data_IF_765565435085
#
_entry.id   IF_765565435085
#
_cell.length_a   1.000
_cell.length_b   1.000
_cell.length_c   1.000
_cell.angle_alpha   90.00
_cell.angle_beta   90.00
_cell.angle_gamma   90.00
#
_symmetry.space_group_name_H-M   'P 1'
#
loop_
_entity.id
_entity.type
_entity.pdbx_description
1 polymer ?
#
# COMPACT_ATOMS: atom_id res chain seq x y z
N UNK A 1 16.46 -22.43 38.11
CA UNK A 1 16.92 -21.30 38.56
C UNK A 1 18.12 -21.27 37.16
N UNK A 2 17.57 -20.79 35.90
CA UNK A 2 15.87 -20.11 35.16
C UNK A 2 16.45 -19.63 33.73
N UNK A 3 15.33 -20.64 32.93
CA UNK A 3 15.64 -20.34 31.76
C UNK A 3 15.17 -18.51 31.51
N UNK A 4 15.83 -17.93 30.71
CA UNK A 4 16.20 -16.50 30.14
C UNK A 4 16.69 -16.92 28.57
N UNK A 5 15.63 -17.18 27.62
CA UNK A 5 15.73 -16.12 26.18
C UNK A 5 16.79 -17.00 25.31
N UNK A 6 16.37 -17.70 24.35
CA UNK A 6 16.95 -18.28 23.58
C UNK A 6 15.57 -17.31 22.89
N UNK A 7 15.21 -16.06 22.56
CA UNK A 7 14.42 -15.47 21.39
C UNK A 7 14.96 -15.59 20.19
N UNK A 8 14.07 -16.80 19.92
CA UNK A 8 14.22 -17.18 18.05
C UNK A 8 13.58 -15.70 17.64
N UNK A 9 14.48 -15.08 16.47
CA UNK A 9 14.35 -14.09 15.91
C UNK A 9 13.88 -15.45 14.50
N UNK A 10 12.54 -16.22 15.00
CA UNK A 10 12.61 -16.44 13.53
C UNK A 10 12.50 -15.35 12.66
N UNK A 11 13.03 -15.31 11.69
CA UNK A 11 12.75 -14.36 10.59
C UNK A 11 11.23 -15.12 9.82
N UNK A 12 10.31 -14.29 10.00
CA UNK A 12 8.92 -15.09 10.55
C UNK A 12 8.67 -15.38 8.95
N UNK A 13 8.50 -17.19 8.99
CA UNK A 13 8.81 -17.39 7.13
C UNK A 13 7.78 -16.57 6.27
N UNK A 14 8.03 -16.57 4.78
CA UNK A 14 7.33 -16.19 4.13
C UNK A 14 5.86 -17.48 4.01
N UNK A 15 4.66 -17.34 4.02
CA UNK A 15 3.26 -18.10 3.52
C UNK A 15 4.05 -18.97 2.58
N UNK A 16 4.59 -18.44 1.68
CA UNK A 16 5.20 -19.42 0.16
C UNK A 16 6.16 -20.26 0.69
N UNK A 17 6.96 -20.56 2.22
CA UNK A 17 8.51 -21.25 2.15
C UNK A 17 8.10 -22.62 2.34
N UNK A 18 7.35 -23.25 2.51
CA UNK A 18 6.80 -25.11 2.42
C UNK A 18 5.37 -24.82 3.06
N UNK A 19 4.84 -26.65 2.48
CA UNK A 19 3.40 -26.77 3.06
C UNK A 19 2.85 -26.44 4.05
N UNK A 20 3.16 -26.73 5.19
CA UNK A 20 2.73 -25.99 6.36
C UNK A 20 2.61 -25.05 5.95
N UNK A 21 3.70 -23.64 6.58
CA UNK A 21 3.61 -22.49 6.44
C UNK A 21 2.05 -22.02 5.69
N UNK A 22 1.71 -22.42 4.39
CA UNK A 22 0.92 -22.37 3.65
C UNK A 22 -0.38 -23.00 4.02
N UNK A 23 -0.53 -24.16 4.52
CA UNK A 23 -1.64 -24.83 5.15
C UNK A 23 -2.00 -23.76 6.39
N UNK A 24 -1.26 -23.14 7.14
CA UNK A 24 -1.89 -22.67 8.40
C UNK A 24 -2.04 -21.21 8.35
N UNK A 25 -1.27 -20.34 7.12
CA UNK A 25 -1.65 -19.06 6.39
C UNK A 25 -3.24 -19.42 5.83
N UNK A 26 -3.61 -20.10 5.06
CA UNK A 26 -4.82 -20.44 4.41
C UNK A 26 -6.16 -20.84 5.35
N UNK A 27 -5.96 -21.01 6.72
CA UNK A 27 -6.18 -21.93 7.86
C UNK A 27 -6.94 -19.80 8.76
N UNK A 28 -5.85 -19.01 8.41
CA UNK A 28 -6.03 -17.99 9.11
C UNK A 28 -6.98 -17.45 8.24
N UNK A 29 -6.42 -17.03 6.78
CA UNK A 29 -7.08 -16.72 5.84
C UNK A 29 -8.60 -16.68 5.59
N UNK A 30 -9.05 -18.07 6.16
CA UNK A 30 -10.69 -18.24 6.18
C UNK A 30 -11.24 -17.74 7.37
N UNK A 31 -10.89 -17.56 8.89
CA UNK A 31 -10.71 -16.98 9.26
C UNK A 31 -11.09 -15.58 9.55
N UNK A 32 -10.25 -15.03 8.94
CA UNK A 32 -9.93 -13.79 8.76
C UNK A 32 -11.02 -13.15 7.70
N UNK A 33 -11.81 -13.79 6.26
CA UNK A 33 -12.47 -13.68 5.08
C UNK A 33 -13.73 -14.20 5.35
N UNK A 34 -14.05 -14.75 7.18
CA UNK A 34 -15.94 -14.42 7.58
C UNK A 34 -16.18 -13.52 8.55
N UNK A 35 -14.79 -12.63 8.62
CA UNK A 35 -15.21 -11.42 9.75
C UNK A 35 -15.96 -10.35 9.15
N UNK A 36 -17.16 -9.80 9.70
CA UNK A 36 -17.08 -8.60 9.14
C UNK A 36 -16.15 -7.46 9.46
N UNK A 37 -15.28 -7.32 10.58
CA UNK A 37 -14.67 -6.38 10.43
C UNK A 37 -13.53 -6.31 9.77
N UNK A 38 -13.15 -6.64 8.93
CA UNK A 38 -12.47 -7.00 7.55
C UNK A 38 -12.94 -5.57 6.27
N UNK A 39 -12.13 -5.61 5.79
CA UNK A 39 -12.86 -4.58 4.40
C UNK A 39 -13.67 -5.52 3.32
N UNK A 40 -14.72 -5.16 2.82
CA UNK A 40 -15.55 -5.99 1.76
C UNK A 40 -14.36 -6.81 0.75
N UNK A 41 -13.72 -6.38 0.19
CA UNK A 41 -12.68 -6.83 -0.21
C UNK A 41 -12.36 -8.77 -0.22
N UNK A 42 -11.88 -8.37 1.15
CA UNK A 42 -11.69 -9.59 2.17
C UNK A 42 -12.57 -10.54 2.27
N UNK A 43 -13.52 -10.08 2.32
CA UNK A 43 -14.76 -11.06 3.21
C UNK A 43 -15.16 -12.16 2.23
N UNK A 44 -15.92 -13.12 2.32
CA UNK A 44 -16.57 -14.43 2.23
C UNK A 44 -15.13 -15.19 1.35
N UNK A 45 -15.41 -16.42 0.72
CA UNK A 45 -14.76 -16.99 -0.63
C UNK A 45 -13.82 -16.22 -1.33
N UNK A 46 -14.56 -15.06 -2.35
CA UNK A 46 -13.61 -14.08 -2.89
C UNK A 46 -12.32 -13.63 -2.33
N UNK A 47 -12.57 -13.65 -0.99
CA UNK A 47 -11.96 -12.66 -0.27
C UNK A 47 -10.80 -13.40 -0.09
N UNK A 48 -10.72 -14.53 0.35
CA UNK A 48 -9.53 -15.66 0.91
C UNK A 48 -8.39 -15.36 -0.29
N UNK A 49 -8.05 -15.21 -1.41
CA UNK A 49 -6.88 -15.37 -1.84
C UNK A 49 -6.45 -14.04 -1.57
N UNK A 50 -7.13 -12.22 -1.45
CA UNK A 50 -6.52 -11.13 -0.39
C UNK A 50 -6.02 -11.14 0.73
N UNK A 51 -6.78 -12.26 1.58
CA UNK A 51 -6.87 -12.14 3.16
C UNK A 51 -5.18 -13.15 3.05
N UNK A 52 -4.88 -14.32 1.81
CA UNK A 52 -3.69 -14.50 2.28
C UNK A 52 -2.27 -13.44 1.28
N UNK A 53 -3.12 -12.72 0.52
CA UNK A 53 -1.54 -11.66 -0.27
C UNK A 53 -1.27 -10.74 1.29
N UNK A 54 -2.97 -10.37 2.01
CA UNK A 54 -2.45 -9.66 3.22
C UNK A 54 -1.77 -10.44 4.19
N UNK A 55 -1.53 -11.20 4.48
CA UNK A 55 -0.87 -12.09 5.34
C UNK A 55 0.45 -12.20 4.96
N UNK A 56 0.70 -12.53 3.76
CA UNK A 56 2.19 -12.76 3.23
C UNK A 56 2.85 -10.77 3.95
N UNK A 57 2.22 -9.61 3.51
CA UNK A 57 2.19 -8.67 2.93
C UNK A 57 2.64 -8.34 5.19
N UNK A 58 2.01 -8.39 5.87
CA UNK A 58 1.41 -8.28 7.46
C UNK A 58 3.03 -8.68 7.97
N UNK A 59 3.68 -10.46 7.62
CA UNK A 59 4.73 -11.09 7.67
C UNK A 59 5.80 -10.05 7.65
N UNK A 60 5.68 -9.61 5.91
CA UNK A 60 7.16 -8.72 5.31
C UNK A 60 7.58 -7.49 6.02
N UNK A 61 5.94 -6.94 6.57
CA UNK A 61 6.48 -5.72 7.36
C UNK A 61 6.25 -5.43 8.89
N UNK A 62 6.19 -6.75 9.34
CA UNK A 62 6.19 -7.02 10.64
C UNK A 62 5.06 -6.18 11.47
N UNK A 63 3.86 -6.42 10.11
CA UNK A 63 2.96 -5.67 10.89
C UNK A 63 1.40 -6.98 11.47
N UNK A 64 0.45 -6.37 12.26
CA UNK A 64 -0.68 -7.12 11.95
C UNK A 64 -1.62 -7.31 10.96
N UNK A 65 -2.11 -8.41 10.55
CA UNK A 65 -2.75 -8.74 9.06
C UNK A 65 -3.80 -7.73 8.95
N UNK A 66 -4.63 -7.72 10.37
CA UNK A 66 -6.11 -6.84 10.41
C UNK A 66 -5.26 -4.79 10.07
N UNK A 67 -3.97 -4.33 10.53
CA UNK A 67 -3.50 -3.27 9.99
C UNK A 67 -3.51 -2.97 8.77
N UNK A 68 -2.61 -4.12 8.02
CA UNK A 68 -2.33 -4.41 6.46
C UNK A 68 -3.97 -4.01 5.60
N UNK A 69 -4.91 -5.14 6.07
CA UNK A 69 -6.21 -5.11 5.30
C UNK A 69 -7.07 -3.99 5.31
N UNK A 70 -6.75 -2.97 6.79
CA UNK A 70 -7.48 -1.40 6.36
C UNK A 70 -6.62 -0.53 5.85
N UNK A 71 -5.71 -0.59 5.46
CA UNK A 71 -4.98 0.26 5.05
C UNK A 71 -4.35 0.13 3.35
N UNK A 72 -4.93 -1.27 3.36
CA UNK A 72 -4.27 -1.68 1.39
C UNK A 72 -5.74 -1.88 0.90
N UNK A 73 -5.33 -0.50 0.06
CA UNK A 73 -6.74 -0.16 -1.01
C UNK A 73 -6.47 -1.13 -1.94
N UNK A 74 -7.55 -1.29 -2.82
CA UNK A 74 -7.16 -2.06 -4.54
C UNK A 74 -8.44 -0.86 -5.26
N UNK A 75 -7.54 -0.02 -5.83
CA UNK A 75 -7.51 0.52 -7.13
C UNK A 75 -6.94 0.34 -8.35
N UNK A 76 -7.84 0.16 -9.56
CA UNK A 76 -7.80 -0.05 -10.32
C UNK A 76 -7.19 -1.82 -10.74
N UNK A 77 -7.58 -2.94 -9.64
CA UNK A 77 -6.80 -3.51 -9.53
C UNK A 77 -4.94 -3.37 -9.14
N UNK A 78 -4.69 -2.46 -9.04
CA UNK A 78 -3.41 -2.43 -8.43
C UNK A 78 -3.67 -2.04 -6.24
N UNK A 79 -2.59 -2.70 -5.80
CA UNK A 79 -2.60 -2.50 -4.22
C UNK A 79 -2.33 -1.47 -4.16
N UNK A 80 -2.35 -0.30 -3.06
CA UNK A 80 -2.29 0.79 -2.63
C UNK A 80 -2.25 1.18 -1.06
N UNK A 81 -1.75 1.83 -0.58
CA UNK A 81 -1.03 2.27 0.85
C UNK A 81 -2.20 3.59 0.61
N UNK A 82 -3.05 4.13 1.51
CA UNK A 82 -3.30 5.21 2.30
C UNK A 82 -1.94 6.05 2.68
N UNK A 83 -1.72 7.45 2.47
CA UNK A 83 -1.31 8.30 2.68
C UNK A 83 -1.11 8.38 4.19
N UNK A 84 -1.69 8.08 4.95
CA UNK A 84 -2.35 8.18 6.23
C UNK A 84 -0.81 7.24 6.70
N UNK A 85 -1.39 5.36 6.30
CA UNK A 85 -0.77 4.62 6.75
C UNK A 85 0.50 5.20 6.46
N UNK A 86 1.28 5.46 5.36
CA UNK A 86 2.64 5.85 5.32
C UNK A 86 3.41 6.92 6.37
N UNK A 87 2.39 7.84 6.92
CA UNK A 87 2.77 8.68 7.79
C UNK A 87 2.51 7.85 9.07
N UNK A 88 1.55 7.22 9.28
CA UNK A 88 2.10 6.13 10.67
C UNK A 88 3.44 5.38 10.86
N UNK A 89 3.48 4.60 9.41
CA UNK A 89 4.66 4.21 9.30
C UNK A 89 6.10 5.39 9.63
N UNK A 90 6.00 6.74 9.23
CA UNK A 90 6.91 7.50 9.03
C UNK A 90 7.41 7.81 10.34
N UNK A 91 5.90 7.58 11.70
CA UNK A 91 6.23 7.91 12.83
C UNK A 91 6.13 6.90 13.92
N UNK A 92 6.31 5.67 13.25
CA UNK A 92 6.27 4.20 14.34
C UNK A 92 7.33 3.74 13.70
N UNK A 93 8.16 3.67 13.00
CA UNK A 93 9.23 3.22 12.61
C UNK A 93 10.65 3.22 13.73
N UNK A 94 10.56 3.99 14.48
CA UNK A 94 11.68 4.51 15.11
C UNK A 94 13.26 5.26 14.90
N UNK A 95 12.98 5.49 13.53
CA UNK A 95 13.94 5.85 13.16
C UNK A 95 13.62 7.65 13.45
N UNK A 96 12.72 8.23 13.56
CA UNK A 96 12.63 9.46 13.48
C UNK A 96 11.94 9.72 14.70
N UNK A 97 11.92 10.80 15.42
CA UNK A 97 11.45 12.15 16.42
C UNK A 97 10.80 13.34 15.51
N UNK A 98 9.75 14.07 16.38
CA UNK A 98 9.37 15.46 15.95
C UNK A 98 9.41 15.55 14.25
N UNK A 99 8.51 14.17 13.72
CA UNK A 99 7.68 14.41 12.91
C UNK A 99 6.96 15.80 12.35
N UNK A 100 6.96 16.01 11.32
CA UNK A 100 6.11 17.23 11.16
C UNK A 100 5.84 17.97 9.97
N UNK A 101 4.80 18.46 8.93
CA UNK A 101 4.81 19.65 7.88
C UNK A 101 5.65 21.19 8.46
N UNK A 102 5.91 21.10 7.71
CA UNK A 102 6.39 22.60 7.36
C UNK A 102 5.34 23.04 6.19
N UNK A 103 4.35 23.90 6.78
CA UNK A 103 3.71 25.20 5.27
C UNK A 103 3.73 25.60 5.50
N UNK A 104 3.86 26.63 3.96
CA UNK A 104 4.43 27.65 3.61
C UNK A 104 3.57 28.17 2.32
N UNK A 105 3.21 29.48 2.57
CA UNK A 105 2.52 30.18 1.29
C UNK A 105 0.37 30.01 1.32
N UNK A 106 0.16 30.22 1.09
CA UNK A 106 -1.35 29.58 0.80
C UNK A 106 -1.85 29.41 -0.45
N UNK A 107 -3.05 28.86 -0.84
CA UNK A 107 -3.98 28.83 -2.30
C UNK A 107 -2.88 28.58 -3.71
N UNK A 108 -2.21 29.19 -4.54
CA UNK A 108 -1.51 28.93 -5.78
C UNK A 108 0.05 28.82 -5.40
N UNK A 109 0.28 29.23 -3.85
CA UNK A 109 1.43 29.85 -3.26
C UNK A 109 2.19 28.50 -2.52
N UNK A 110 0.94 27.85 -1.66
CA UNK A 110 1.03 26.71 -0.99
C UNK A 110 2.53 25.53 -1.54
N UNK A 111 2.92 25.68 -0.65
CA UNK A 111 4.07 24.38 0.06
C UNK A 111 4.28 23.79 0.66
N UNK A 112 4.34 22.25 1.33
CA UNK A 112 4.40 21.58 2.08
C UNK A 112 5.73 20.49 1.69
N UNK A 113 5.91 20.49 3.16
CA UNK A 113 7.26 19.75 3.66
C UNK A 113 7.39 19.23 4.42
N UNK A 114 8.04 18.00 4.71
CA UNK A 114 8.26 16.94 5.78
C UNK A 114 9.37 17.31 6.07
N UNK A 115 9.76 17.63 7.42
CA UNK A 115 10.80 17.50 8.30
C UNK A 115 10.65 16.87 9.91
N UNK A 116 11.63 15.89 9.85
CA UNK A 116 11.89 14.89 11.46
C UNK A 116 13.52 15.21 11.67
N UNK A 117 13.23 14.66 12.88
CA UNK A 117 15.04 14.71 13.84
C UNK A 117 15.59 13.09 13.37
N UNK A 118 16.46 12.69 12.56
CA UNK A 118 16.66 11.50 12.72
C UNK A 118 16.85 10.74 14.12
N UNK A 119 16.58 9.54 14.74
CA UNK A 119 17.13 9.01 15.81
C UNK A 119 18.24 8.98 15.81
N UNK A 120 19.07 8.35 14.88
CA UNK A 120 20.70 8.09 15.02
C UNK A 120 21.80 8.96 15.38
N UNK A 121 21.36 9.97 14.73
CA UNK A 121 22.44 11.21 14.37
C UNK A 121 21.84 12.24 15.17
N UNK A 122 20.68 12.32 15.44
CA UNK A 122 20.00 13.74 16.16
C UNK A 122 19.54 14.65 14.79
N UNK A 123 20.04 14.45 13.46
CA UNK A 123 20.32 15.70 12.52
C UNK A 123 18.32 15.79 12.20
N UNK A 124 18.29 17.12 12.05
CA UNK A 124 17.29 17.74 11.57
C UNK A 124 17.03 17.01 9.51
N UNK A 125 16.21 16.28 9.23
CA UNK A 125 16.32 16.06 8.02
C UNK A 125 15.01 16.41 7.35
N UNK A 126 14.93 16.86 6.18
CA UNK A 126 13.80 17.09 5.17
C UNK A 126 13.26 16.51 4.43
N UNK A 127 11.96 16.30 3.76
CA UNK A 127 11.97 15.83 2.82
C UNK A 127 11.76 16.58 1.00
N UNK A 128 11.42 16.27 0.56
CA UNK A 128 11.02 17.01 -0.74
C UNK A 128 10.14 18.11 -0.48
N UNK A 129 10.16 19.20 -0.51
CA UNK A 129 9.38 20.25 -1.03
C UNK A 129 8.24 19.99 -1.91
N UNK A 130 6.93 19.49 -1.70
CA UNK A 130 5.54 19.88 -2.52
C UNK A 130 5.29 21.12 -2.54
N UNK A 131 4.60 21.39 -3.81
CA UNK A 131 3.99 22.94 -3.91
C UNK A 131 3.08 22.66 -5.10
N UNK A 132 1.80 23.38 -5.04
CA UNK A 132 0.66 23.55 -5.96
C UNK A 132 1.36 23.95 -7.35
N UNK A 133 2.48 24.74 -7.54
CA UNK A 133 3.21 24.49 -8.67
C UNK A 133 3.43 23.31 -9.44
N UNK A 134 4.26 22.58 -8.68
CA UNK A 134 4.74 20.62 -8.98
C UNK A 134 3.39 20.35 -9.37
N UNK A 135 2.41 20.51 -8.44
CA UNK A 135 0.99 19.74 -8.57
C UNK A 135 0.41 19.71 -10.18
N UNK A 136 0.55 21.29 -10.26
CA UNK A 136 0.17 21.29 -11.91
C UNK A 136 0.90 20.79 -12.78
N UNK A 137 2.41 21.15 -12.90
CA UNK A 137 3.46 21.14 -13.75
C UNK A 137 3.52 19.14 -13.64
N UNK A 138 3.13 18.53 -12.75
CA UNK A 138 2.83 16.62 -12.64
C UNK A 138 1.65 16.50 -13.30
N UNK A 139 0.72 17.90 -13.05
CA UNK A 139 -0.59 17.15 -13.67
C UNK A 139 -1.75 16.65 -12.61
N UNK A 140 -1.23 16.49 -11.53
CA UNK A 140 -1.92 15.97 -10.19
C UNK A 140 -3.15 17.18 -10.45
N UNK A 141 -3.55 18.48 -10.39
CA UNK A 141 -4.51 19.41 -10.17
C UNK A 141 -5.70 18.61 -10.78
N UNK A 142 -5.87 17.55 -11.80
CA UNK A 142 -6.55 16.63 -12.57
C UNK A 142 -7.83 16.61 -11.57
N UNK A 143 -7.11 15.95 -10.57
CA UNK A 143 -7.47 15.28 -9.26
C UNK A 143 -8.29 16.89 -8.49
N UNK A 144 -10.13 16.41 -8.70
CA UNK A 144 -10.87 17.96 -8.08
C UNK A 144 -10.66 18.53 -6.56
N UNK A 145 -9.42 17.11 -5.81
CA UNK A 145 -9.45 17.28 -4.16
C UNK A 145 -8.01 17.96 -3.87
N UNK A 146 -7.16 18.43 -5.26
CA UNK A 146 -6.09 19.40 -4.68
C UNK A 146 -6.53 20.83 -5.42
N UNK A 147 -7.95 21.48 -5.26
CA UNK A 147 -8.63 22.27 -5.58
C UNK A 147 -9.40 22.65 -4.39
N UNK A 148 -10.24 21.76 -4.01
CA UNK A 148 -11.03 21.41 -2.53
C UNK A 148 -10.63 21.72 -1.53
N UNK A 149 -9.00 20.58 -0.88
CA UNK A 149 -8.25 20.54 -0.21
C UNK A 149 -6.80 20.41 -0.58
N UNK A 150 -6.45 21.78 -0.96
CA UNK A 150 -4.83 21.82 -1.20
C UNK A 150 -3.59 21.05 -0.38
N UNK A 151 -3.88 21.78 0.62
CA UNK A 151 -2.76 21.31 1.84
C UNK A 151 -2.97 20.07 2.17
N UNK A 152 -4.03 19.11 2.59
CA UNK A 152 -3.95 18.05 2.50
C UNK A 152 -3.73 17.14 1.17
N UNK A 153 -3.87 17.01 0.11
CA UNK A 153 -3.37 16.72 -0.42
C UNK A 153 -1.78 17.26 -0.86
N UNK A 154 -1.03 17.95 -0.72
CA UNK A 154 0.20 18.27 -0.96
C UNK A 154 1.05 17.53 0.49
N UNK A 155 0.31 17.58 1.45
CA UNK A 155 0.87 16.52 2.90
C UNK A 155 1.07 15.43 2.33
N UNK A 156 0.05 14.64 1.93
CA UNK A 156 -0.14 13.17 1.76
C UNK A 156 1.47 12.52 0.84
N UNK A 157 0.97 13.92 -0.34
CA UNK A 157 2.33 14.21 -1.39
C UNK A 157 3.81 13.58 -0.77
N UNK A 158 3.78 15.01 0.14
CA UNK A 158 5.24 15.02 0.81
C UNK A 158 5.75 14.25 1.70
N UNK A 159 4.25 13.26 2.53
CA UNK A 159 4.41 11.77 3.20
C UNK A 159 4.72 11.28 2.32
N UNK A 160 4.43 10.80 1.53
CA UNK A 160 4.65 9.48 0.62
C UNK A 160 6.23 9.92 -0.28
N UNK A 161 6.81 10.92 -0.60
CA UNK A 161 7.60 11.14 -1.21
C UNK A 161 8.52 11.12 0.11
N UNK A 162 8.98 11.45 1.18
CA UNK A 162 9.12 11.44 2.59
C UNK A 162 9.75 9.86 2.77
N UNK A 163 8.68 8.96 2.34
CA UNK A 163 8.35 7.21 3.18
C UNK A 163 9.23 6.75 2.06
N UNK A 164 9.07 6.79 0.65
CA UNK A 164 10.09 6.64 -0.10
C UNK A 164 11.44 6.23 -0.43
N UNK A 165 11.89 7.90 0.53
CA UNK A 165 13.23 7.91 0.56
C UNK A 165 13.88 7.63 1.96
N UNK A 166 13.30 7.44 2.87
CA UNK A 166 13.64 7.00 4.48
C UNK A 166 13.16 6.04 5.16
N UNK A 167 12.41 5.43 4.17
CA UNK A 167 11.32 4.08 4.93
C UNK A 167 11.08 3.10 3.79
N UNK A 168 11.73 2.80 2.41
CA UNK A 168 11.21 1.64 1.45
C UNK A 168 10.84 0.81 1.15
N UNK A 169 11.76 0.36 2.64
CA UNK A 169 11.71 -0.92 3.17
C UNK A 169 10.51 -1.36 3.99
N UNK A 170 9.90 -0.11 4.63
CA UNK A 170 8.26 -0.28 4.87
C UNK A 170 7.20 -0.36 3.88
N UNK A 171 7.76 -0.33 3.04
CA UNK A 171 6.38 0.38 1.60
C UNK A 171 6.30 -0.75 0.85
N UNK A 172 7.27 -1.61 0.82
CA UNK A 172 7.49 -2.52 -0.11
C UNK A 172 7.33 -2.56 -1.58
N UNK A 173 8.07 -1.12 -1.97
CA UNK A 173 7.28 -0.49 -3.13
C UNK A 173 5.93 -0.14 -3.62
N UNK A 174 5.02 0.18 -2.91
CA UNK A 174 3.59 -0.16 -3.43
C UNK A 174 3.21 1.77 -3.37
N UNK A 175 2.61 1.59 -4.24
CA UNK A 175 2.37 3.49 -4.12
C UNK A 175 0.89 3.62 -3.27
N UNK A 176 0.90 5.30 -3.07
CA UNK A 176 -0.38 5.76 -2.68
C UNK A 176 -1.14 5.54 -3.73
N UNK A 177 -3.17 5.28 -2.39
CA UNK A 177 -4.04 5.87 -3.59
C UNK A 177 -4.26 7.17 -4.21
N UNK A 178 -3.56 7.99 -3.59
CA UNK A 178 -3.89 9.25 -4.22
C UNK A 178 -2.51 9.09 -5.10
N UNK A 179 -1.49 8.46 -5.73
CA UNK A 179 -0.73 8.50 -6.66
C UNK A 179 -1.30 7.93 -7.61
N UNK A 180 -1.79 6.61 -7.45
CA UNK A 180 -2.59 5.92 -8.63
C UNK A 180 -3.73 6.84 -8.70
N UNK A 181 -4.46 7.59 -8.57
CA UNK A 181 -5.71 8.49 -8.82
C UNK A 181 -5.34 9.46 -9.84
N UNK A 182 -4.08 10.48 -9.57
CA UNK A 182 -3.45 11.02 -10.15
C UNK A 182 -2.81 10.84 -12.05
N UNK A 183 -2.55 9.69 -11.34
CA UNK A 183 -1.98 9.20 -12.88
C UNK A 183 -3.13 8.42 -14.07
N UNK A 184 -4.73 8.07 -13.19
CA UNK A 184 -5.63 7.61 -14.14
C UNK A 184 -6.53 8.84 -14.88
N UNK A 185 -6.06 9.60 -14.74
CA UNK A 185 -6.67 10.69 -15.34
C UNK A 185 -7.09 11.31 -16.60
N UNK A 186 -7.22 9.52 -17.51
CA UNK A 186 -8.06 9.64 -18.77
C UNK A 186 -8.96 8.32 -18.47
N UNK A 187 -10.24 8.56 -18.71
CA UNK A 187 -11.26 7.30 -18.89
C UNK A 187 -11.22 6.75 -19.66
N UNK A 188 -9.79 5.96 -19.88
CA UNK A 188 -9.81 4.53 -21.12
C UNK A 188 -11.36 4.13 -21.06
N UNK A 189 -12.22 4.63 -22.46
CA UNK A 189 -13.34 4.01 -22.54
C UNK A 189 -13.14 2.77 -22.64
N UNK A 190 -13.52 1.67 -21.65
CA UNK A 190 -13.56 0.46 -22.14
C UNK A 190 -15.00 0.14 -22.37
N UNK A 191 -15.07 0.24 -23.34
CA UNK A 191 -16.02 -0.21 -24.72
C UNK A 191 -15.74 -1.97 -25.07
N UNK A 192 -16.34 -2.58 -23.81
CA UNK A 192 -16.02 -4.00 -24.22
C UNK A 192 -15.22 -4.80 -24.63
N UNK A 193 -14.26 -5.32 -23.59
CA UNK A 193 -13.61 -6.27 -23.30
C UNK A 193 -14.75 -7.31 -23.79
N UNK A 194 -15.24 -8.08 -25.51
CA UNK A 194 -15.81 -9.03 -25.59
C UNK A 194 -14.39 -10.13 -25.11
N UNK A 195 -14.82 -10.99 -24.18
CA UNK A 195 -13.74 -12.16 -23.90
C UNK A 195 -14.12 -12.76 -25.10
N UNK A 196 -13.24 -12.74 -26.20
CA UNK A 196 -13.61 -13.77 -27.35
C UNK A 196 -13.82 -15.35 -26.56
N UNK A 197 -14.42 -15.96 -26.47
CA UNK A 197 -14.34 -16.94 -26.51
C UNK A 197 -13.82 -17.73 -27.65
N UNK A 198 -12.79 -18.50 -26.54
CA UNK A 198 -11.81 -19.90 -28.17
C UNK A 198 -12.84 -20.93 -28.10
N UNK A 199 -12.87 -20.93 -29.21
CA UNK A 199 -13.79 -22.09 -29.80
C UNK A 199 -12.82 -23.22 -29.47
N UNK A 200 -13.77 -24.45 -28.51
CA UNK A 200 -12.91 -25.80 -28.60
C UNK A 200 -13.13 -26.33 -30.16
N UNK A 201 -11.67 -26.39 -30.50
CA UNK A 201 -11.76 -27.54 -30.96
C UNK A 201 -12.56 -28.36 -30.79
N UNK A 202 -13.18 -29.21 -31.25
CA UNK A 202 -13.77 -30.86 -31.56
C UNK A 202 -12.96 -31.99 -32.48
N UNK A 203 -11.79 -32.24 -31.38
CA UNK A 203 -11.05 -33.76 -32.41
C UNK A 203 -12.19 -34.37 -32.79
N UNK A 204 -12.73 -34.28 -33.66
CA UNK A 204 -13.18 -35.24 -34.82
C UNK A 204 -11.90 -35.98 -35.37
N UNK A 205 -11.41 -37.30 -34.93
CA UNK A 205 -10.44 -38.14 -35.60
C UNK A 205 -11.02 -39.69 -35.27
N UNK A 206 -12.13 -39.86 -35.62
CA UNK A 206 -12.75 -41.36 -36.39
C UNK A 206 -11.57 -41.34 -37.38
N UNK A 207 -11.00 -42.47 -37.02
CA UNK A 207 -10.16 -44.00 -38.48
C UNK A 207 -9.22 -44.71 -37.41
N UNK A 208 -9.98 -45.83 -37.68
CA UNK A 208 -8.82 -46.80 -36.78
C UNK A 208 -7.88 -47.14 -37.49
N UNK A 209 -7.05 -47.96 -36.52
CA UNK A 209 -6.20 -49.43 -36.65
C UNK A 209 -6.15 -49.86 -35.20
#
# INVERSE_FOLDING_TARGET
MTDITNTNIDNESSIYQNQNSFEFAQRQAKSLCQSQLVPAQYQGQNGLPNCLVALEMSKRMNLSPLVVMQNLNVIHGRPTWSAQFITSNIMGCGRFKNFDYIVQGKDESLVVQCQATRVEDNKLIKGTAVSMRMARQEGWTKNSKYSSMPELMLKNRAATFFGRQYIPDLLLGVQTSEEVIDIVTEPINVSESSVAEVPKKEDENDLGF
#
